data_IF_270969914533
#
_entry.id   IF_270969914533
#
_cell.length_a   1.000
_cell.length_b   1.000
_cell.length_c   1.000
_cell.angle_alpha   90.00
_cell.angle_beta   90.00
_cell.angle_gamma   90.00
#
_symmetry.space_group_name_H-M   'P 1'
#
loop_
_entity.id
_entity.type
_entity.pdbx_description
1 polymer ?
#
# COMPACT_ATOMS: atom_id res chain seq x y z
N UNK A 1 39.47 -4.43 -12.70
CA UNK A 1 38.75 -5.64 -12.45
C UNK A 1 38.70 -6.77 -13.24
N UNK A 2 38.75 -8.04 -12.88
CA UNK A 2 38.53 -9.34 -14.43
C UNK A 2 36.89 -8.74 -14.35
N UNK A 3 36.04 -9.08 -15.51
CA UNK A 3 34.95 -9.26 -16.06
C UNK A 3 34.21 -10.06 -14.77
N UNK A 4 34.99 -11.32 -14.35
CA UNK A 4 34.32 -12.50 -13.81
C UNK A 4 34.12 -11.92 -12.10
N UNK A 5 34.60 -10.45 -11.67
CA UNK A 5 34.49 -10.71 -10.38
C UNK A 5 32.91 -9.63 -10.47
N UNK A 6 33.16 -8.88 -11.59
CA UNK A 6 31.69 -7.48 -12.04
C UNK A 6 30.67 -8.45 -11.54
N UNK A 7 30.53 -9.58 -12.44
CA UNK A 7 29.28 -10.75 -12.48
C UNK A 7 29.16 -10.97 -11.22
N UNK A 8 30.46 -11.53 -10.58
CA UNK A 8 30.09 -12.10 -9.36
C UNK A 8 29.61 -11.81 -8.46
N UNK A 9 29.63 -9.97 -8.13
CA UNK A 9 29.14 -9.16 -7.22
C UNK A 9 27.40 -8.81 -7.58
N UNK A 10 27.46 -8.39 -9.13
CA UNK A 10 26.26 -8.11 -9.55
C UNK A 10 25.41 -9.61 -9.21
N UNK A 11 25.48 -10.34 -9.25
CA UNK A 11 24.90 -12.10 -9.01
C UNK A 11 24.39 -12.24 -7.67
N UNK A 12 25.21 -11.37 -6.65
CA UNK A 12 25.36 -11.43 -5.94
C UNK A 12 24.28 -10.50 -4.98
N UNK A 13 24.36 -9.56 -5.35
CA UNK A 13 23.30 -8.78 -5.72
C UNK A 13 22.09 -8.46 -6.05
N UNK A 14 21.87 -9.05 -7.14
CA UNK A 14 20.30 -9.71 -7.22
C UNK A 14 19.81 -10.92 -6.71
N UNK A 15 20.53 -11.91 -6.09
CA UNK A 15 20.22 -13.12 -5.23
C UNK A 15 19.05 -13.06 -5.00
N UNK A 16 19.08 -11.88 -3.53
CA UNK A 16 18.19 -11.88 -2.86
C UNK A 16 16.40 -11.88 -3.98
N UNK A 17 16.50 -11.06 -4.87
CA UNK A 17 15.18 -11.20 -6.13
C UNK A 17 15.07 -12.27 -6.84
N UNK A 18 16.29 -12.95 -7.43
CA UNK A 18 16.28 -14.07 -8.02
C UNK A 18 15.66 -15.46 -7.47
N UNK A 19 15.67 -15.38 -5.91
CA UNK A 19 15.23 -16.41 -4.97
C UNK A 19 13.76 -16.03 -4.62
N UNK A 20 13.39 -14.84 -5.08
CA UNK A 20 11.84 -14.82 -4.47
C UNK A 20 11.96 -14.52 -3.04
N UNK A 21 12.74 -13.88 -2.44
CA UNK A 21 13.21 -14.35 -1.16
C UNK A 21 12.74 -12.25 -0.92
N UNK A 22 12.54 -11.48 -1.81
CA UNK A 22 11.97 -10.29 -2.03
C UNK A 22 10.68 -11.01 -3.03
N UNK A 23 9.20 -10.80 -2.19
CA UNK A 23 7.81 -10.94 -3.37
C UNK A 23 8.43 -9.59 -4.16
N UNK A 24 8.62 -9.81 -5.29
CA UNK A 24 8.14 -9.08 -6.52
C UNK A 24 6.64 -8.56 -5.81
N UNK A 25 6.92 -7.36 -5.02
CA UNK A 25 5.64 -6.82 -4.19
C UNK A 25 5.25 -6.28 -5.87
N UNK A 26 4.14 -6.60 -6.54
CA UNK A 26 3.37 -5.96 -7.78
C UNK A 26 3.87 -4.75 -8.34
N UNK A 27 4.34 -4.43 -9.57
CA UNK A 27 4.63 -3.53 -9.92
C UNK A 27 3.13 -2.75 -10.73
N UNK A 28 1.95 -3.43 -10.20
CA UNK A 28 0.82 -2.55 -10.45
C UNK A 28 1.10 -1.39 -9.65
N UNK A 29 0.41 -0.45 -10.46
CA UNK A 29 -0.37 0.92 -9.50
C UNK A 29 -1.49 0.76 -8.72
N UNK A 30 -1.21 1.51 -7.80
CA UNK A 30 -2.15 1.48 -6.85
C UNK A 30 -3.51 1.06 -7.54
N UNK A 31 -4.10 2.45 -8.23
CA UNK A 31 -5.45 2.48 -8.75
C UNK A 31 -5.15 1.93 -10.16
N UNK A 32 -4.30 1.20 -10.69
CA UNK A 32 -4.53 0.19 -11.48
C UNK A 32 -5.22 -1.07 -10.78
N UNK A 33 -4.44 -1.67 -9.51
CA UNK A 33 -5.11 -2.31 -8.61
C UNK A 33 -6.56 -2.53 -8.54
N UNK A 34 -7.08 -0.72 -7.79
CA UNK A 34 -8.31 -0.97 -7.14
C UNK A 34 -9.40 -0.57 -7.91
N UNK A 35 -9.30 -0.16 -9.53
CA UNK A 35 -10.06 -0.51 -10.62
C UNK A 35 -10.56 -1.58 -11.29
N UNK A 36 -9.45 -2.54 -11.50
CA UNK A 36 -9.24 -3.34 -11.81
C UNK A 36 -9.50 -4.78 -10.74
N UNK A 37 -9.36 -4.66 -9.92
CA UNK A 37 -9.81 -5.82 -9.08
C UNK A 37 -10.44 -5.44 -7.86
N UNK A 38 -10.05 -4.72 -6.93
CA UNK A 38 -10.65 -4.23 -5.41
C UNK A 38 -12.38 -3.56 -5.77
N UNK A 39 -12.62 -3.11 -6.32
CA UNK A 39 -13.70 -2.47 -7.18
C UNK A 39 -14.48 -3.11 -7.41
N UNK A 40 -14.42 -4.08 -8.67
CA UNK A 40 -15.16 -4.89 -9.10
C UNK A 40 -15.26 -6.80 -8.34
N UNK A 41 -14.34 -6.78 -7.00
CA UNK A 41 -14.43 -8.08 -6.69
C UNK A 41 -14.48 -8.08 -5.20
N UNK A 42 -13.87 -7.02 -4.56
CA UNK A 42 -14.06 -6.82 -3.09
C UNK A 42 -15.21 -6.13 -2.64
N UNK A 43 -15.22 -4.87 -3.58
CA UNK A 43 -16.30 -4.26 -2.79
C UNK A 43 -17.65 -4.37 -3.13
N UNK A 44 -18.49 -5.07 -3.78
CA UNK A 44 -19.41 -5.83 -4.05
C UNK A 44 -20.05 -7.02 -2.89
N UNK A 45 -18.91 -7.18 -2.16
CA UNK A 45 -19.65 -7.97 -0.89
C UNK A 45 -19.57 -7.07 0.09
N UNK A 46 -19.44 -5.43 0.09
CA UNK A 46 -19.70 -4.74 1.24
C UNK A 46 -21.06 -4.34 0.85
N UNK A 47 -21.84 -4.07 2.06
CA UNK A 47 -22.59 -2.90 2.49
C UNK A 47 -22.90 -1.52 1.53
N UNK A 48 -23.88 -1.09 0.44
CA UNK A 48 -23.85 0.15 -0.27
C UNK A 48 -23.25 1.05 0.42
N UNK A 49 -23.59 1.88 1.70
CA UNK A 49 -23.59 2.40 2.51
C UNK A 49 -22.09 2.31 2.41
N UNK A 50 -21.15 1.79 3.34
CA UNK A 50 -20.17 1.12 2.89
C UNK A 50 -19.17 1.50 2.14
N UNK A 51 -19.68 1.06 0.62
CA UNK A 51 -19.07 1.17 -0.93
C UNK A 51 -19.13 2.53 -1.25
N UNK A 52 -20.13 3.28 -0.85
CA UNK A 52 -20.51 4.43 -1.31
C UNK A 52 -19.05 5.57 -0.31
N UNK A 53 -19.09 5.49 0.73
CA UNK A 53 -18.02 5.92 1.76
C UNK A 53 -16.92 5.69 1.59
N UNK A 54 -16.19 4.13 1.27
CA UNK A 54 -15.27 3.57 1.01
C UNK A 54 -14.42 4.47 -0.95
N UNK A 55 -15.23 4.81 -1.30
CA UNK A 55 -15.27 5.59 -2.79
C UNK A 55 -15.23 6.96 -2.39
N UNK A 56 -15.61 7.42 -1.96
CA UNK A 56 -15.42 8.95 -1.56
C UNK A 56 -14.00 8.93 -0.88
N UNK A 57 -13.62 7.90 -0.23
CA UNK A 57 -12.13 8.09 0.76
C UNK A 57 -11.28 8.00 -0.37
N UNK A 58 -11.54 6.89 -1.19
CA UNK A 58 -10.19 6.30 -2.32
C UNK A 58 -10.15 7.96 -3.50
N UNK A 59 -11.37 7.98 -3.60
CA UNK A 59 -11.09 9.23 -4.68
C UNK A 59 -10.59 10.63 -4.33
N UNK A 60 -10.54 10.77 -3.07
CA UNK A 60 -10.74 12.11 -1.90
C UNK A 60 -9.24 12.23 -1.59
N UNK A 61 -9.20 11.20 -0.96
CA UNK A 61 -7.39 10.76 -0.56
C UNK A 61 -6.55 9.94 -0.87
N UNK A 62 -6.86 8.75 -1.31
CA UNK A 62 -5.73 7.68 -1.43
C UNK A 62 -5.59 7.67 -3.09
N UNK A 63 -6.27 8.17 -3.75
CA UNK A 63 -5.79 8.49 -5.32
C UNK A 63 -4.73 9.67 -5.80
N UNK A 64 -5.07 10.81 -4.95
CA UNK A 64 -4.49 11.78 -5.25
C UNK A 64 -2.72 11.70 -4.07
N UNK A 65 -2.79 10.51 -3.49
CA UNK A 65 -1.47 9.94 -3.12
C UNK A 65 -0.75 9.23 -3.18
N UNK A 66 -1.46 8.02 -3.91
CA UNK A 66 -0.83 6.71 -4.00
C UNK A 66 -1.16 6.06 -6.04
N UNK A 67 -2.12 6.64 -6.22
CA UNK A 67 -2.35 6.17 -7.63
C UNK A 67 -1.26 5.89 -8.72
N UNK A 68 -0.54 6.56 -8.48
CA UNK A 68 0.71 5.79 -9.93
C UNK A 68 1.78 5.71 -8.83
N UNK A 69 1.76 5.55 -7.64
CA UNK A 69 2.73 4.52 -6.65
C UNK A 69 2.10 2.81 -7.27
N UNK A 70 3.07 2.43 -7.57
CA UNK A 70 3.38 0.62 -7.72
C UNK A 70 2.83 0.23 -6.01
N UNK A 71 2.53 -0.92 -5.76
CA UNK A 71 1.82 -1.84 -4.54
C UNK A 71 3.02 -1.47 -3.79
N UNK A 72 4.20 -2.31 -4.04
CA UNK A 72 5.55 -2.49 -3.29
C UNK A 72 6.07 -1.19 -3.02
N UNK A 73 5.66 -0.53 -2.97
CA UNK A 73 6.69 1.41 -2.84
C UNK A 73 5.38 1.60 -1.64
N UNK A 74 4.45 1.20 -0.98
CA UNK A 74 3.65 1.48 -0.06
C UNK A 74 4.19 1.05 0.92
N UNK A 75 5.15 1.28 1.43
CA UNK A 75 5.81 0.55 2.49
C UNK A 75 5.26 1.12 3.74
N UNK A 76 5.28 0.92 5.28
CA UNK A 76 4.63 1.19 6.02
C UNK A 76 5.65 3.06 6.47
N UNK A 77 6.53 2.90 5.80
CA UNK A 77 7.17 4.61 6.50
C UNK A 77 6.52 5.71 5.11
N UNK A 78 6.50 5.36 4.33
CA UNK A 78 5.16 5.95 3.06
C UNK A 78 4.20 6.01 3.70
N UNK A 79 3.28 5.36 4.08
CA UNK A 79 2.02 5.19 4.94
C UNK A 79 2.37 6.19 5.95
N UNK A 80 3.04 6.25 6.64
CA UNK A 80 3.39 6.77 8.50
C UNK A 80 3.64 8.57 7.51
N UNK A 81 3.93 8.63 6.52
CA UNK A 81 4.61 9.71 6.27
C UNK A 81 3.31 10.64 5.48
N UNK A 82 2.73 9.87 4.44
CA UNK A 82 1.19 10.25 4.26
C UNK A 82 0.41 10.79 5.68
N UNK A 83 0.58 10.03 6.55
CA UNK A 83 -0.55 10.39 7.98
C UNK A 83 -0.05 11.31 8.52
N UNK A 84 1.12 11.40 8.51
CA UNK A 84 1.80 12.71 9.02
C UNK A 84 1.97 14.25 8.54
N UNK A 85 1.51 14.10 7.33
CA UNK A 85 1.64 15.02 6.19
C UNK A 85 0.78 16.04 6.52
N UNK A 86 1.07 17.10 5.91
CA UNK A 86 0.23 18.67 6.12
C UNK A 86 -1.39 18.18 5.40
N UNK A 87 -1.37 17.68 4.01
CA UNK A 87 -2.92 17.18 3.75
C UNK A 87 -3.71 16.57 5.03
N UNK A 88 -3.50 16.23 5.48
CA UNK A 88 -3.84 15.32 6.63
C UNK A 88 -4.41 15.79 8.04
N UNK A 89 -3.56 16.67 8.31
CA UNK A 89 -3.19 17.79 9.25
C UNK A 89 -4.62 18.25 9.95
N UNK A 90 -5.22 18.74 8.30
CA UNK A 90 -6.29 19.70 8.97
C UNK A 90 -7.32 18.76 9.38
N UNK A 91 -7.34 17.29 8.92
CA UNK A 91 -8.52 16.87 9.02
C UNK A 91 -8.67 15.89 10.71
N UNK A 92 -10.03 16.28 10.67
CA UNK A 92 -10.28 15.24 12.44
C UNK A 92 -10.06 13.75 12.51
N UNK A 93 -9.67 13.00 13.89
CA UNK A 93 -9.09 11.75 13.48
C UNK A 93 -10.15 11.04 13.15
N UNK A 94 -11.31 10.89 13.10
CA UNK A 94 -12.34 10.27 12.47
C UNK A 94 -12.22 10.17 11.28
N UNK A 95 -11.96 10.97 10.48
CA UNK A 95 -11.28 11.13 9.01
C UNK A 95 -10.14 10.08 8.89
N UNK A 96 -9.16 10.67 9.92
CA UNK A 96 -7.74 10.08 9.66
C UNK A 96 -8.17 8.36 9.77
N UNK A 97 -8.62 7.84 11.10
CA UNK A 97 -9.08 6.85 11.15
C UNK A 97 -9.60 5.60 9.74
N UNK A 98 -10.35 6.40 9.40
CA UNK A 98 -11.52 6.18 8.18
C UNK A 98 -10.34 5.75 6.96
N UNK A 99 -9.83 6.50 6.69
CA UNK A 99 -8.71 6.95 5.59
C UNK A 99 -8.03 5.67 5.69
N UNK A 100 -7.00 5.33 7.04
CA UNK A 100 -5.96 4.00 7.40
C UNK A 100 -7.25 2.98 7.26
N UNK A 101 -8.59 2.63 7.80
CA UNK A 101 -9.43 1.74 7.89
C UNK A 101 -9.21 1.20 6.12
N UNK A 102 -9.85 2.51 5.11
CA UNK A 102 -10.05 1.78 3.55
C UNK A 102 -8.73 1.65 3.04
N UNK A 103 -7.59 2.07 3.37
CA UNK A 103 -6.00 1.74 2.77
C UNK A 103 -5.70 0.41 3.30
N UNK A 104 -6.22 0.00 4.79
CA UNK A 104 -5.69 -1.00 5.07
C UNK A 104 -7.05 -2.43 4.78
N UNK A 105 -7.99 -1.68 3.98
CA UNK A 105 -8.84 -2.89 3.77
C UNK A 105 -8.17 -3.24 2.41
N UNK A 106 -7.97 -2.20 1.19
CA UNK A 106 -7.33 -2.61 -0.20
C UNK A 106 -6.27 -3.07 0.31
N UNK A 107 -5.12 -2.96 1.16
CA UNK A 107 -3.93 -3.44 0.84
C UNK A 107 -3.98 -5.21 1.86
N UNK A 108 -4.74 -4.95 2.48
CA UNK A 108 -5.35 -6.68 3.16
C UNK A 108 -5.65 -7.76 2.18
N UNK A 109 -6.55 -6.58 0.99
CA UNK A 109 -6.53 -7.70 -0.15
C UNK A 109 -5.73 -8.11 -0.85
N UNK A 110 -5.02 -6.99 -1.06
CA UNK A 110 -3.52 -7.00 -2.00
C UNK A 110 -3.03 -8.60 -1.26
N UNK A 111 -2.66 -8.53 -0.20
CA UNK A 111 -2.10 -9.96 1.14
C UNK A 111 -2.86 -11.02 0.48
N UNK A 112 -4.31 -11.00 0.49
CA UNK A 112 -4.99 -12.46 0.18
C UNK A 112 -4.80 -12.30 -1.26
N UNK A 113 -4.47 -12.24 -2.07
CA UNK A 113 -3.93 -12.58 -3.47
C UNK A 113 -2.55 -12.47 -3.50
N UNK A 114 -1.74 -12.54 -3.29
CA UNK A 114 -0.16 -12.72 -2.80
C UNK A 114 0.28 -11.94 -3.42
N UNK A 115 0.06 -10.65 -4.32
CA UNK A 115 0.69 -9.43 -4.37
C UNK A 115 1.32 -8.58 -3.76
N UNK A 116 1.34 -8.65 -2.06
CA UNK A 116 2.23 -8.32 -1.16
C UNK A 116 1.97 -9.18 0.09
N UNK A 117 3.10 -9.58 0.61
CA UNK A 117 3.46 -10.23 1.60
C UNK A 117 2.96 -9.73 3.28
N UNK A 118 2.47 -8.90 3.22
CA UNK A 118 2.23 -8.60 4.21
C UNK A 118 1.17 -6.98 4.01
N UNK A 119 0.55 -6.67 5.20
CA UNK A 119 0.22 -5.38 5.37
C UNK A 119 0.92 -4.36 5.56
N UNK A 120 1.03 -3.18 4.85
CA UNK A 120 1.98 -2.70 5.78
C UNK A 120 1.15 -1.29 6.31
N UNK A 121 0.31 -1.25 6.31
CA UNK A 121 -0.48 -0.16 7.66
C UNK A 121 -0.70 -0.72 9.01
N UNK A 122 -0.56 -1.87 8.70
CA UNK A 122 -0.32 -2.27 10.30
C UNK A 122 0.61 -2.53 11.12
N UNK A 123 1.73 -2.36 10.41
CA UNK A 123 2.71 -0.96 11.24
C UNK A 123 2.97 0.45 10.90
N UNK A 124 2.02 0.62 11.22
CA UNK A 124 1.47 2.24 10.95
C UNK A 124 1.06 2.29 12.30
N UNK A 125 1.69 1.77 13.72
CA UNK A 125 0.75 1.46 14.50
C UNK A 125 1.11 2.57 15.57
N UNK A 126 0.15 3.19 16.13
CA UNK A 126 -0.18 3.29 17.75
C UNK A 126 0.56 4.03 18.83
N UNK A 127 1.69 4.99 17.64
CA UNK A 127 1.97 5.69 18.89
C UNK A 127 2.03 7.26 19.03
N UNK A 128 0.93 7.89 18.94
CA UNK A 128 0.34 8.95 18.91
C UNK A 128 -0.48 9.55 20.43
N UNK A 129 -0.54 8.05 21.25
CA UNK A 129 -1.82 8.23 22.21
C UNK A 129 -0.96 8.14 23.70
N UNK A 130 0.50 8.02 23.80
CA UNK A 130 1.09 8.61 24.86
C UNK A 130 1.51 10.05 25.54
N UNK A 131 0.99 11.10 25.25
CA UNK A 131 0.80 12.43 25.71
C UNK A 131 -0.41 13.28 26.05
#
# INVERSE_FOLDING_TARGET
MREREVLKVAAEYLRPLNQGLESIGSATNFQSYVESTYKPVVMPLMASSTRERYEGVIRNYLYPAFANSCLRDLTTLEIQRYFSGTTLSTLGQESKDKIRDVLSSILRSTVGYGLLVKNPVEGVAANQQER
#
